data_IF_339889534077
#
_entry.id   IF_339889534077
#
_cell.length_a   1.000
_cell.length_b   1.000
_cell.length_c   1.000
_cell.angle_alpha   90.00
_cell.angle_beta   90.00
_cell.angle_gamma   90.00
#
_symmetry.space_group_name_H-M   'P 1'
#
loop_
_entity.id
_entity.type
_entity.pdbx_description
1 polymer ?
#
# COMPACT_ATOMS: atom_id res chain seq x y z
N UNK A 1 -3.29 -21.82 4.58
CA UNK A 1 -2.39 -22.02 3.64
C UNK A 1 -2.10 -20.73 2.54
N UNK A 2 -3.68 -19.77 1.95
CA UNK A 2 -3.32 -19.09 1.51
C UNK A 2 -3.39 -17.93 2.39
N UNK A 3 -4.35 -17.59 3.14
CA UNK A 3 -4.49 -16.90 4.20
C UNK A 3 -3.57 -16.63 5.45
N UNK A 4 -2.66 -17.69 5.50
CA UNK A 4 -1.61 -18.20 6.43
C UNK A 4 -0.96 -17.20 5.97
N UNK A 5 -0.24 -18.06 4.40
CA UNK A 5 0.63 -16.57 4.02
C UNK A 5 0.73 -15.33 3.60
N UNK A 6 -0.35 -15.08 3.75
CA UNK A 6 -1.21 -13.79 3.29
C UNK A 6 -0.85 -12.83 4.97
N UNK A 7 -1.36 -13.30 5.95
CA UNK A 7 -0.76 -12.99 7.38
C UNK A 7 0.71 -13.10 7.73
N UNK A 8 1.16 -13.96 7.83
CA UNK A 8 2.98 -13.97 7.61
C UNK A 8 3.71 -12.94 7.21
N UNK A 9 3.01 -12.57 5.59
CA UNK A 9 3.74 -11.86 4.79
C UNK A 9 2.58 -10.93 4.02
N UNK A 10 1.88 -9.59 4.40
CA UNK A 10 0.81 -9.10 4.00
C UNK A 10 0.94 -8.32 2.87
N UNK A 11 2.17 -8.52 2.47
CA UNK A 11 2.74 -7.32 1.08
C UNK A 11 3.60 -8.22 0.27
N UNK A 12 3.05 -9.77 0.41
CA UNK A 12 3.05 -10.91 -0.67
C UNK A 12 3.09 -10.63 -1.92
N UNK A 13 3.64 -10.67 -2.73
CA UNK A 13 3.31 -10.98 -4.20
C UNK A 13 1.94 -11.86 -4.81
N UNK A 14 1.98 -12.09 -6.28
CA UNK A 14 0.89 -12.82 -6.62
C UNK A 14 1.59 -14.13 -7.15
N UNK A 15 3.22 -13.60 -7.58
CA UNK A 15 4.44 -14.09 -8.06
C UNK A 15 4.75 -15.12 -7.00
N UNK A 16 5.38 -14.60 -5.86
CA UNK A 16 5.56 -15.29 -4.58
C UNK A 16 4.42 -16.58 -3.91
N UNK A 17 3.32 -15.82 -4.01
CA UNK A 17 2.00 -16.67 -3.49
C UNK A 17 1.85 -17.83 -4.22
N UNK A 18 2.05 -17.43 -6.17
CA UNK A 18 2.34 -18.41 -6.82
C UNK A 18 3.22 -19.68 -6.82
N UNK A 19 4.67 -19.34 -6.20
CA UNK A 19 5.74 -20.16 -6.28
C UNK A 19 5.15 -21.08 -5.01
N UNK A 20 4.86 -20.46 -4.05
CA UNK A 20 4.25 -21.05 -2.69
C UNK A 20 3.61 -22.12 -2.88
N UNK A 21 2.27 -22.43 -3.56
CA UNK A 21 1.29 -22.86 -3.82
C UNK A 21 1.71 -23.93 -4.58
N UNK A 22 2.89 -23.84 -5.87
CA UNK A 22 3.52 -24.89 -6.52
C UNK A 22 4.19 -25.61 -5.41
N UNK A 23 5.11 -24.90 -4.93
CA UNK A 23 5.82 -26.11 -3.49
C UNK A 23 4.89 -26.65 -3.02
N UNK A 24 3.99 -26.24 -2.48
CA UNK A 24 3.04 -27.26 -1.69
C UNK A 24 1.93 -27.69 -2.56
N UNK A 25 2.61 -28.38 -4.19
CA UNK A 25 1.66 -29.40 -5.03
C UNK A 25 0.53 -28.47 -5.52
N UNK A 26 0.06 -27.46 -5.06
CA UNK A 26 -1.03 -26.69 -5.59
C UNK A 26 -1.04 -25.80 -6.72
N UNK A 27 -1.75 -26.24 -8.39
CA UNK A 27 -1.19 -25.27 -9.52
C UNK A 27 -2.49 -24.27 -9.41
N UNK A 28 -2.51 -23.12 -8.86
CA UNK A 28 -4.03 -22.45 -9.43
C UNK A 28 -3.79 -21.15 -10.69
N UNK A 29 -4.56 -21.27 -11.27
CA UNK A 29 -4.59 -19.95 -12.23
C UNK A 29 -4.74 -18.69 -11.50
N UNK A 30 -4.29 -17.93 -12.32
CA UNK A 30 -3.93 -16.15 -11.27
C UNK A 30 -5.42 -16.04 -11.44
N UNK A 31 -6.60 -15.59 -12.21
CA UNK A 31 -8.32 -15.37 -11.37
C UNK A 31 -8.52 -16.24 -10.24
N UNK A 32 -8.07 -17.83 -10.40
CA UNK A 32 -8.48 -17.99 -9.35
C UNK A 32 -7.86 -17.34 -7.79
N UNK A 33 -6.79 -17.21 -7.75
CA UNK A 33 -5.95 -16.19 -6.67
C UNK A 33 -6.82 -14.51 -6.35
N UNK A 34 -6.85 -14.17 -7.44
CA UNK A 34 -7.73 -12.71 -7.32
C UNK A 34 -9.22 -12.91 -7.01
N UNK A 35 -9.85 -13.93 -7.69
CA UNK A 35 -11.18 -14.34 -7.10
C UNK A 35 -11.32 -14.68 -5.30
N UNK A 36 -10.36 -15.20 -4.77
CA UNK A 36 -10.36 -15.95 -3.75
C UNK A 36 -10.05 -14.73 -2.44
N UNK A 37 -9.17 -13.41 -3.08
CA UNK A 37 -9.08 -12.12 -2.15
C UNK A 37 -10.27 -11.44 -2.59
N UNK A 38 -10.63 -10.76 -3.75
CA UNK A 38 -12.04 -10.28 -3.89
C UNK A 38 -13.17 -10.80 -2.81
N UNK A 39 -13.56 -12.08 -3.27
CA UNK A 39 -14.67 -12.80 -2.75
C UNK A 39 -14.41 -12.50 -0.83
N UNK A 40 -13.56 -12.27 -0.21
CA UNK A 40 -13.00 -11.82 0.98
C UNK A 40 -12.85 -10.54 1.76
N UNK A 41 -13.15 -9.49 0.26
CA UNK A 41 -12.54 -8.03 0.62
C UNK A 41 -11.06 -7.77 1.22
N UNK A 42 -10.21 -8.66 0.54
CA UNK A 42 -8.95 -8.21 0.87
C UNK A 42 -8.17 -7.60 -0.22
N UNK A 43 -8.64 -6.30 0.03
CA UNK A 43 -7.79 -5.14 -1.04
C UNK A 43 -6.70 -4.00 -0.59
N UNK A 44 -5.40 -4.85 -0.12
CA UNK A 44 -4.67 -4.40 0.33
C UNK A 44 -3.64 -3.75 -0.90
N UNK A 45 -3.96 -2.39 -0.78
CA UNK A 45 -2.17 -1.64 -1.70
C UNK A 45 -1.04 -1.92 -0.81
N UNK A 46 0.31 -2.02 -1.53
CA UNK A 46 1.45 -2.11 -0.86
C UNK A 46 1.51 -0.26 -1.45
N UNK A 47 1.31 0.23 -0.22
CA UNK A 47 1.91 1.70 -0.08
C UNK A 47 3.20 1.74 0.08
N UNK A 48 4.56 2.21 -1.08
CA UNK A 48 5.39 2.63 -0.79
C UNK A 48 5.50 4.12 0.11
N UNK A 49 5.61 3.50 1.57
CA UNK A 49 5.84 5.00 2.16
C UNK A 49 7.06 5.17 2.28
N UNK A 50 7.40 6.58 2.04
CA UNK A 50 8.68 7.25 1.67
C UNK A 50 9.10 7.44 3.45
N UNK A 51 10.14 6.60 3.78
CA UNK A 51 10.51 6.48 5.46
C UNK A 51 11.07 7.88 5.59
N UNK A 52 11.58 8.90 4.35
CA UNK A 52 12.07 9.93 4.46
C UNK A 52 11.12 11.21 5.27
N UNK A 53 9.50 10.78 5.06
CA UNK A 53 8.55 11.71 5.60
C UNK A 53 8.00 11.17 7.08
N UNK A 54 8.36 10.42 7.77
CA UNK A 54 8.19 9.86 8.91
C UNK A 54 9.90 10.72 9.50
N UNK A 55 10.35 11.45 8.87
CA UNK A 55 11.37 12.12 9.98
C UNK A 55 10.58 12.82 10.69
N UNK A 56 10.97 13.38 12.21
CA UNK A 56 10.04 14.31 12.56
C UNK A 56 10.38 15.69 12.58
N UNK A 57 11.67 16.39 11.50
CA UNK A 57 11.75 17.51 11.42
C UNK A 57 10.91 17.61 10.02
N UNK A 58 10.83 16.51 9.21
CA UNK A 58 9.94 16.48 7.81
C UNK A 58 8.34 17.07 8.27
N UNK A 59 7.61 15.95 9.69
CA UNK A 59 6.50 16.05 10.06
C UNK A 59 5.99 17.54 10.67
N UNK A 60 7.06 17.69 11.24
CA UNK A 60 7.19 19.48 11.91
C UNK A 60 7.01 20.24 10.77
N UNK A 61 7.60 20.32 10.25
CA UNK A 61 7.43 21.36 8.77
C UNK A 61 6.16 20.76 8.39
N UNK A 62 5.80 19.74 7.50
CA UNK A 62 4.31 19.52 6.93
C UNK A 62 3.64 19.65 8.21
N UNK A 63 3.18 19.93 9.33
CA UNK A 63 2.15 20.06 10.19
C UNK A 63 2.01 21.89 10.32
N UNK A 64 3.57 22.44 10.66
CA UNK A 64 3.44 24.29 10.33
C UNK A 64 3.22 24.64 8.84
N UNK A 65 3.08 23.84 7.94
CA UNK A 65 2.91 24.27 6.33
C UNK A 65 1.79 24.33 6.12
N UNK A 66 0.89 23.05 6.79
CA UNK A 66 -0.83 22.55 7.01
C UNK A 66 -1.30 23.42 7.70
N UNK A 67 -0.92 23.98 8.74
CA UNK A 67 -1.78 24.57 9.72
C UNK A 67 -1.77 26.43 9.13
N UNK A 68 -0.87 26.47 8.40
CA UNK A 68 -0.61 27.89 8.02
C UNK A 68 -1.22 27.76 6.31
N UNK A 69 -1.84 26.85 5.83
CA UNK A 69 -2.77 27.30 4.67
C UNK A 69 -4.03 27.34 4.85
N UNK A 70 -4.62 27.78 6.11
CA UNK A 70 -5.65 27.93 6.52
C UNK A 70 -6.16 29.73 5.99
N UNK A 71 -4.88 30.53 6.11
CA UNK A 71 -4.43 31.92 5.58
C UNK A 71 -4.22 32.10 4.12
N UNK A 72 -3.94 31.15 3.42
CA UNK A 72 -3.66 31.39 1.93
C UNK A 72 -5.16 31.54 1.32
N UNK A 73 -5.04 32.58 0.37
CA UNK A 73 -5.84 32.44 -0.61
C UNK A 73 -5.99 31.17 -1.90
N UNK A 74 -7.06 30.85 -1.80
CA UNK A 74 -7.11 29.58 -3.39
C UNK A 74 -7.08 30.60 -4.66
N UNK A 75 -7.47 31.10 -4.46
CA UNK A 75 -7.66 31.93 -6.06
C UNK A 75 -6.01 32.39 -6.60
N UNK A 76 -5.00 32.74 -5.82
CA UNK A 76 -3.76 33.32 -6.15
C UNK A 76 -2.97 32.32 -5.81
N UNK A 77 -2.89 30.54 -5.67
CA UNK A 77 -1.97 29.56 -5.36
C UNK A 77 -1.70 29.47 -6.52
N UNK A 78 -0.21 29.19 -7.46
CA UNK A 78 0.54 29.13 -8.45
C UNK A 78 1.17 27.80 -7.87
N UNK A 79 0.75 26.35 -8.45
CA UNK A 79 1.60 25.07 -8.10
C UNK A 79 3.29 25.55 -8.85
N UNK A 80 4.35 25.26 -8.42
CA UNK A 80 5.48 25.40 -9.50
C UNK A 80 5.95 23.80 -9.33
N UNK A 81 6.46 23.13 -10.46
CA UNK A 81 7.43 22.26 -10.48
C UNK A 81 8.67 22.25 -10.75
#
# INVERSE_FOLDING_TARGET
MILDAYKATPDITFAELQALLVDHGTKVALGTRWRFFAHRGITRKKTAHATEQDRPYILKRHEEWFDGQLDLDPEQLIFIE
#
